data_IF_265681351299
#
_entry.id   IF_265681351299
#
_cell.length_a   1.000
_cell.length_b   1.000
_cell.length_c   1.000
_cell.angle_alpha   90.00
_cell.angle_beta   90.00
_cell.angle_gamma   90.00
#
_symmetry.space_group_name_H-M   'P 1'
#
loop_
_entity.id
_entity.type
_entity.pdbx_description
1 polymer ?
#
# COMPACT_ATOMS: atom_id res chain seq x y z
N UNK A 1 -26.81 -3.52 -28.81
CA UNK A 1 -27.85 -2.98 -27.30
C UNK A 1 -26.46 -2.83 -26.67
N UNK A 2 -25.87 -1.69 -26.64
CA UNK A 2 -24.33 -1.08 -25.77
C UNK A 2 -24.76 -1.15 -24.27
N UNK A 3 -24.19 -1.72 -24.02
CA UNK A 3 -24.48 -2.13 -22.02
C UNK A 3 -23.63 -1.05 -21.32
N UNK A 4 -24.90 -0.59 -20.71
CA UNK A 4 -24.69 0.48 -19.66
C UNK A 4 -23.07 0.28 -18.69
N UNK A 5 -22.29 1.18 -18.39
CA UNK A 5 -21.24 0.75 -17.59
C UNK A 5 -21.59 0.76 -15.98
N UNK A 6 -20.92 -0.48 -15.48
CA UNK A 6 -21.70 -0.79 -14.52
C UNK A 6 -20.45 0.29 -12.91
N UNK A 7 -20.94 0.54 -12.54
CA UNK A 7 -19.99 1.56 -11.75
C UNK A 7 -19.96 1.74 -9.76
N UNK A 8 -21.35 0.72 -9.87
CA UNK A 8 -21.29 0.52 -7.91
C UNK A 8 -21.58 -0.98 -7.67
N UNK A 9 -20.94 -0.83 -6.75
CA UNK A 9 -20.77 -2.00 -5.52
C UNK A 9 -21.64 -2.29 -5.07
N UNK A 10 -22.05 -3.32 -4.76
CA UNK A 10 -22.87 -4.20 -3.32
C UNK A 10 -22.25 -5.19 -2.64
N UNK A 11 -21.72 -4.78 -1.24
CA UNK A 11 -20.99 -5.81 -0.13
C UNK A 11 -22.07 -6.38 0.29
N UNK A 12 -22.24 -7.84 0.25
CA UNK A 12 -23.20 -8.64 0.83
C UNK A 12 -21.93 -9.11 2.01
N UNK A 13 -22.78 -9.38 3.19
CA UNK A 13 -21.88 -10.24 4.32
C UNK A 13 -22.92 -11.80 4.42
N UNK A 14 -22.14 -13.08 4.02
CA UNK A 14 -22.91 -14.06 4.47
C UNK A 14 -21.87 -15.17 5.10
N UNK A 15 -22.26 -16.15 5.41
CA UNK A 15 -21.64 -17.00 6.44
C UNK A 15 -20.48 -17.46 5.21
N UNK A 16 -19.08 -18.14 6.06
CA UNK A 16 -17.91 -18.55 5.44
C UNK A 16 -18.82 -19.88 4.33
N UNK A 17 -19.59 -21.11 4.62
CA UNK A 17 -19.50 -22.04 4.24
C UNK A 17 -20.81 -22.15 3.52
N UNK A 18 -21.48 -20.66 3.18
CA UNK A 18 -22.73 -20.51 2.25
C UNK A 18 -21.56 -20.03 0.82
N UNK A 19 -20.44 -19.04 1.48
CA UNK A 19 -19.26 -18.50 0.68
C UNK A 19 -18.48 -19.73 -0.15
N UNK A 20 -18.10 -20.74 0.66
CA UNK A 20 -17.55 -21.65 -0.28
C UNK A 20 -18.69 -22.29 -1.77
N UNK A 21 -19.63 -22.84 -0.85
CA UNK A 21 -21.09 -23.48 -2.10
C UNK A 21 -20.70 -22.65 -3.17
N UNK A 22 -21.18 -21.25 -3.35
CA UNK A 22 -21.16 -20.32 -4.05
C UNK A 22 -20.23 -20.26 -4.93
N UNK A 23 -18.89 -20.57 -4.59
CA UNK A 23 -17.38 -20.59 -5.00
C UNK A 23 -17.49 -21.60 -5.92
N UNK A 24 -18.15 -23.14 -5.22
CA UNK A 24 -17.85 -23.97 -6.08
C UNK A 24 -18.93 -23.85 -6.74
N UNK A 25 -20.14 -23.30 -6.71
CA UNK A 25 -21.25 -23.57 -8.18
C UNK A 25 -20.68 -22.49 -9.17
N UNK A 26 -20.38 -21.53 -8.58
CA UNK A 26 -19.65 -20.56 -9.49
C UNK A 26 -18.68 -21.24 -10.92
N UNK A 27 -17.75 -22.06 -9.97
CA UNK A 27 -16.40 -22.65 -10.70
C UNK A 27 -17.08 -23.49 -12.20
N UNK A 28 -17.98 -24.44 -11.03
CA UNK A 28 -18.36 -25.52 -12.07
C UNK A 28 -19.71 -25.05 -13.19
N UNK A 29 -19.51 -23.99 -13.30
CA UNK A 29 -20.54 -23.14 -14.22
C UNK A 29 -19.45 -22.59 -15.34
N UNK A 30 -18.16 -22.52 -14.81
CA UNK A 30 -16.59 -21.78 -15.35
C UNK A 30 -16.98 -20.08 -14.80
N UNK A 31 -17.88 -19.51 -14.35
CA UNK A 31 -18.04 -18.21 -14.38
C UNK A 31 -17.30 -17.03 -12.96
N UNK A 32 -17.12 -16.34 -12.67
CA UNK A 32 -17.10 -15.33 -11.37
C UNK A 32 -18.11 -15.59 -10.86
N UNK A 33 -18.13 -15.33 -9.18
CA UNK A 33 -18.43 -15.77 -8.07
C UNK A 33 -19.98 -14.37 -9.22
N UNK A 34 -19.39 -12.72 -9.08
CA UNK A 34 -20.41 -12.12 -9.35
C UNK A 34 -21.07 -12.66 -10.45
N UNK A 35 -20.65 -13.00 -11.22
CA UNK A 35 -21.44 -13.65 -12.78
C UNK A 35 -22.19 -14.80 -12.30
N UNK A 36 -22.17 -15.29 -11.73
CA UNK A 36 -22.74 -16.51 -11.44
C UNK A 36 -24.07 -15.79 -10.11
N UNK A 37 -23.43 -14.89 -9.21
CA UNK A 37 -25.03 -14.09 -8.79
C UNK A 37 -25.63 -13.20 -9.82
N UNK A 38 -25.45 -12.92 -10.37
CA UNK A 38 -25.94 -11.59 -11.61
C UNK A 38 -26.64 -12.36 -12.29
N UNK A 39 -26.51 -14.36 -12.57
CA UNK A 39 -26.72 -15.20 -13.53
C UNK A 39 -28.49 -15.55 -12.85
N UNK A 40 -27.97 -15.48 -11.36
CA UNK A 40 -29.35 -16.01 -10.69
C UNK A 40 -30.63 -14.85 -10.47
N UNK A 41 -29.77 -13.72 -9.99
CA UNK A 41 -30.68 -12.72 -9.67
C UNK A 41 -31.20 -11.60 -10.30
N UNK A 42 -30.47 -11.78 -11.65
CA UNK A 42 -30.93 -10.82 -12.75
C UNK A 42 -30.46 -11.67 -13.75
N UNK A 43 -31.66 -12.28 -14.07
CA UNK A 43 -31.74 -12.91 -15.80
C UNK A 43 -31.14 -11.98 -16.54
N UNK A 44 -30.17 -12.47 -17.31
CA UNK A 44 -29.31 -11.64 -18.49
C UNK A 44 -28.29 -10.87 -18.12
N UNK A 45 -27.84 -10.38 -17.04
CA UNK A 45 -27.45 -9.62 -16.69
C UNK A 45 -25.30 -9.81 -16.57
N UNK A 46 -24.92 -11.29 -16.70
CA UNK A 46 -24.14 -12.04 -16.64
C UNK A 46 -22.82 -10.78 -17.70
N UNK A 47 -21.56 -10.89 -17.06
CA UNK A 47 -20.29 -9.79 -17.89
C UNK A 47 -19.77 -10.75 -18.53
N UNK A 48 -19.99 -12.27 -18.44
CA UNK A 48 -18.70 -13.75 -18.99
C UNK A 48 -17.48 -13.02 -18.89
N UNK A 49 -16.81 -11.69 -18.19
CA UNK A 49 -15.55 -11.84 -17.86
C UNK A 49 -15.25 -13.09 -17.08
N UNK A 50 -13.67 -13.65 -17.52
CA UNK A 50 -13.05 -14.36 -17.11
C UNK A 50 -12.41 -13.90 -15.18
N UNK A 51 -12.49 -14.85 -14.61
CA UNK A 51 -12.31 -14.66 -12.94
C UNK A 51 -10.62 -14.01 -13.24
N UNK A 52 -10.64 -13.01 -12.33
CA UNK A 52 -9.28 -12.50 -12.44
C UNK A 52 -8.15 -13.48 -12.04
N UNK A 53 -7.31 -13.93 -13.01
CA UNK A 53 -6.08 -14.56 -12.44
C UNK A 53 -5.28 -13.87 -11.11
N UNK A 54 -4.93 -14.68 -10.06
CA UNK A 54 -4.13 -13.65 -9.48
C UNK A 54 -2.68 -13.45 -10.18
N UNK A 55 -2.64 -12.21 -10.42
CA UNK A 55 -0.95 -11.71 -10.59
C UNK A 55 -0.06 -12.52 -10.00
N UNK A 56 0.92 -13.36 -10.53
CA UNK A 56 2.20 -13.94 -10.62
C UNK A 56 3.19 -12.60 -9.58
N UNK A 57 3.28 -12.95 -8.27
CA UNK A 57 3.92 -11.54 -6.86
C UNK A 57 5.13 -11.69 -7.76
N UNK A 58 5.18 -10.52 -8.50
CA UNK A 58 6.68 -10.02 -9.00
C UNK A 58 7.40 -10.16 -7.54
N UNK A 59 8.47 -10.84 -7.64
CA UNK A 59 9.67 -11.27 -6.83
C UNK A 59 10.78 -9.67 -6.83
N UNK A 60 10.44 -9.23 -5.59
CA UNK A 60 11.19 -7.71 -5.74
C UNK A 60 12.48 -8.07 -6.04
N UNK A 61 13.55 -7.29 -6.18
CA UNK A 61 14.75 -7.03 -6.52
C UNK A 61 15.26 -6.91 -5.36
N UNK A 62 15.96 -7.38 -4.46
CA UNK A 62 16.71 -6.95 -2.99
C UNK A 62 18.17 -6.33 -3.59
N UNK A 63 18.71 -6.52 -3.97
CA UNK A 63 20.48 -6.36 -4.34
C UNK A 63 20.22 -5.04 -3.98
N UNK A 64 19.43 -3.73 -4.10
CA UNK A 64 19.80 -2.66 -3.89
C UNK A 64 19.04 -2.59 -2.61
N UNK A 65 18.61 -3.49 -2.07
CA UNK A 65 17.38 -3.16 -0.33
C UNK A 65 18.71 -2.46 0.82
N UNK A 66 18.59 -1.11 1.01
CA UNK A 66 19.14 -0.46 2.25
C UNK A 66 18.77 -1.66 3.44
N UNK A 67 19.74 -1.21 4.42
CA UNK A 67 19.63 -2.17 5.79
C UNK A 67 18.09 -2.11 6.22
N UNK A 68 17.10 -3.15 6.33
CA UNK A 68 16.01 -2.65 6.72
C UNK A 68 16.14 -2.85 7.99
N UNK A 69 16.57 -2.59 8.95
CA UNK A 69 16.70 -1.75 10.40
C UNK A 69 17.18 -0.53 10.27
N UNK A 70 17.97 -0.37 9.66
CA UNK A 70 18.59 1.34 9.28
C UNK A 70 16.90 1.36 8.65
N UNK A 71 16.26 1.38 7.88
CA UNK A 71 14.79 1.84 7.01
C UNK A 71 14.10 1.73 7.98
N UNK A 72 13.50 0.65 8.70
CA UNK A 72 13.12 1.21 10.02
C UNK A 72 12.80 2.05 11.24
N UNK A 73 14.22 2.17 11.45
CA UNK A 73 14.50 3.27 12.22
C UNK A 73 14.40 4.62 11.52
N UNK A 74 14.48 4.61 10.66
CA UNK A 74 14.21 6.05 9.60
C UNK A 74 12.71 6.28 9.39
N UNK A 75 11.71 5.54 9.34
CA UNK A 75 10.36 5.13 9.32
C UNK A 75 10.34 5.44 10.20
N UNK A 76 10.52 5.20 11.74
CA UNK A 76 9.94 5.13 13.05
C UNK A 76 10.29 7.04 13.46
N UNK A 77 11.28 7.66 12.95
CA UNK A 77 11.96 9.06 13.17
C UNK A 77 10.46 9.97 12.18
N UNK A 78 10.67 9.25 11.16
CA UNK A 78 9.56 10.56 10.38
C UNK A 78 8.10 10.02 10.58
N UNK A 79 7.99 9.04 11.15
CA UNK A 79 6.52 8.69 12.10
C UNK A 79 6.44 9.51 13.06
N UNK A 80 7.89 9.89 13.78
CA UNK A 80 7.32 10.64 15.53
C UNK A 80 7.75 11.90 14.99
N UNK A 81 8.03 12.93 13.60
CA UNK A 81 7.85 13.88 13.27
C UNK A 81 6.59 14.13 12.97
N UNK A 82 5.69 13.18 12.15
CA UNK A 82 4.83 13.67 11.92
C UNK A 82 3.68 13.72 12.98
N UNK A 83 3.80 12.76 14.00
CA UNK A 83 2.99 13.18 15.59
C UNK A 83 3.16 14.28 15.69
N UNK A 84 4.61 14.91 15.64
CA UNK A 84 4.61 16.38 16.84
C UNK A 84 4.43 17.30 15.33
N UNK A 85 4.03 17.21 14.21
CA UNK A 85 3.30 18.12 13.03
C UNK A 85 2.14 18.10 13.36
N UNK A 86 1.24 16.67 13.66
CA UNK A 86 -0.19 16.99 14.01
C UNK A 86 -0.39 17.32 15.35
N UNK A 87 0.01 17.35 16.45
CA UNK A 87 0.40 17.69 17.67
C UNK A 87 -0.20 19.21 17.73
N UNK A 88 0.99 20.12 17.05
CA UNK A 88 1.05 21.60 16.55
C UNK A 88 0.07 22.17 15.88
N UNK A 89 -0.70 21.22 14.84
CA UNK A 89 -1.58 21.63 14.33
C UNK A 89 -2.81 21.31 15.16
N UNK A 90 -3.00 21.28 15.89
CA UNK A 90 -4.22 20.56 17.05
C UNK A 90 -4.45 21.51 18.07
N UNK A 91 -3.12 21.66 18.78
CA UNK A 91 -3.16 22.70 19.51
C UNK A 91 -3.51 24.31 18.51
N UNK A 92 -2.76 24.43 17.70
CA UNK A 92 -3.21 25.61 16.61
C UNK A 92 -4.80 26.06 16.97
N UNK A 93 -5.24 24.78 16.13
CA UNK A 93 -6.72 24.54 15.95
C UNK A 93 -7.57 24.61 17.36
N UNK A 94 -7.07 24.63 18.54
CA UNK A 94 -7.75 24.35 19.92
C UNK A 94 -7.73 26.05 20.53
N UNK A 95 -6.73 26.95 19.85
CA UNK A 95 -6.42 27.85 20.30
C UNK A 95 -5.38 28.41 21.83
N UNK A 96 -4.96 26.80 21.66
CA UNK A 96 -3.81 26.79 23.00
C UNK A 96 -2.20 27.20 22.37
N UNK A 97 -1.83 28.13 23.37
CA UNK A 97 -0.63 28.36 23.10
C UNK A 97 0.42 27.35 22.66
N UNK A 98 0.63 27.23 21.94
CA UNK A 98 2.06 26.33 21.11
C UNK A 98 3.24 27.10 21.19
N UNK A 99 4.18 26.74 22.20
CA UNK A 99 5.64 27.50 22.49
C UNK A 99 6.52 26.78 21.38
N UNK A 100 6.06 27.85 20.01
CA UNK A 100 6.17 27.30 18.85
C UNK A 100 7.66 27.52 18.66
N UNK A 101 8.64 28.59 19.16
CA UNK A 101 9.83 28.81 19.56
C UNK A 101 10.67 27.79 20.27
N UNK A 102 10.39 26.97 21.29
CA UNK A 102 11.05 25.63 21.41
C UNK A 102 10.90 24.48 20.66
N UNK A 103 9.42 24.75 20.03
CA UNK A 103 9.70 23.13 19.06
C UNK A 103 10.75 23.44 17.68
N UNK A 104 10.84 24.59 17.53
CA UNK A 104 11.45 25.10 16.45
C UNK A 104 13.08 24.81 16.65
N UNK A 105 13.54 24.90 18.03
CA UNK A 105 14.35 24.91 18.53
C UNK A 105 15.04 23.67 18.58
N UNK A 106 14.39 22.71 18.76
CA UNK A 106 14.26 21.46 19.17
C UNK A 106 14.29 20.71 17.43
N UNK A 107 13.67 20.99 17.07
CA UNK A 107 13.68 20.48 15.54
C UNK A 107 14.55 20.84 14.38
N UNK A 108 15.27 22.15 15.07
CA UNK A 108 16.67 22.44 14.23
C UNK A 108 17.95 21.47 15.16
N UNK A 109 17.61 21.52 16.28
CA UNK A 109 19.05 20.57 16.95
C UNK A 109 18.76 19.33 16.18
N UNK A 110 17.67 18.51 15.75
CA UNK A 110 17.74 17.51 15.31
C UNK A 110 18.46 17.94 13.95
N UNK A 111 17.80 18.29 13.17
CA UNK A 111 18.33 19.03 11.64
C UNK A 111 20.55 18.72 11.69
N UNK A 112 20.99 19.84 12.96
CA UNK A 112 22.13 19.82 12.87
C UNK A 112 22.77 18.51 13.05
N UNK A 113 21.87 18.08 14.48
CA UNK A 113 22.54 16.57 14.95
C UNK A 113 22.81 15.36 13.54
N UNK A 114 21.70 15.32 13.07
CA UNK A 114 21.17 14.18 11.39
C UNK A 114 22.40 14.82 10.49
N UNK A 115 23.01 16.26 10.21
CA UNK A 115 23.80 16.78 9.58
C UNK A 115 25.20 15.92 10.01
N UNK A 116 25.45 16.01 11.20
CA UNK A 116 26.64 15.40 11.06
C UNK A 116 26.70 14.02 11.64
N UNK A 117 25.76 13.09 11.32
CA UNK A 117 25.82 11.77 10.77
C UNK A 117 25.42 11.45 9.52
N UNK A 118 25.06 11.88 8.77
CA UNK A 118 25.39 11.86 7.51
C UNK A 118 26.77 11.47 6.80
N UNK A 119 27.78 12.52 7.05
CA UNK A 119 28.93 12.48 6.29
C UNK A 119 29.70 10.87 7.37
N UNK A 120 29.44 10.65 8.42
CA UNK A 120 30.18 9.25 8.96
C UNK A 120 29.29 8.10 8.25
N UNK A 121 28.44 7.95 7.54
CA UNK A 121 28.19 6.91 6.74
C UNK A 121 28.95 6.22 5.60
N UNK A 122 29.10 5.15 5.32
CA UNK A 122 29.69 4.63 4.71
C UNK A 122 29.42 4.82 3.28
N UNK A 123 29.85 5.24 1.66
CA UNK A 123 29.55 5.47 0.38
C UNK A 123 28.23 4.60 -0.04
N UNK A 124 27.12 5.05 -0.45
CA UNK A 124 26.37 4.17 -0.90
C UNK A 124 26.93 3.20 -1.74
N UNK A 125 26.31 1.81 -2.27
CA UNK A 125 27.15 0.92 -2.95
C UNK A 125 27.08 1.18 -4.59
N UNK A 126 27.83 1.21 -5.00
CA UNK A 126 28.26 1.71 -6.58
C UNK A 126 26.95 0.48 -7.21
N UNK A 127 25.68 1.50 -8.39
CA UNK A 127 25.03 0.29 -9.01
C UNK A 127 25.86 -1.04 -9.35
N UNK A 128 25.37 -1.87 -9.72
CA UNK A 128 26.42 -2.86 -10.23
C UNK A 128 25.61 -2.64 -11.77
N UNK A 129 26.18 -2.15 -12.80
CA UNK A 129 25.98 -2.67 -14.01
C UNK A 129 25.48 -3.62 -14.65
N UNK A 130 24.00 -4.05 -14.29
CA UNK A 130 23.57 -4.64 -14.93
C UNK A 130 23.24 -5.09 -16.22
N UNK A 131 23.91 -5.80 -16.85
CA UNK A 131 24.55 -5.98 -18.18
C UNK A 131 25.67 -6.55 -18.92
N UNK A 132 25.46 -7.52 -19.61
CA UNK A 132 26.55 -8.72 -20.22
C UNK A 132 26.72 -10.09 -19.80
N UNK A 133 25.73 -11.03 -19.24
CA UNK A 133 26.10 -12.29 -19.32
C UNK A 133 24.83 -12.92 -19.47
N UNK A 134 24.39 -13.13 -20.84
CA UNK A 134 23.58 -14.77 -21.52
C UNK A 134 23.12 -14.19 -22.44
N UNK A 135 24.56 -14.71 -23.30
CA UNK A 135 24.31 -15.08 -24.53
C UNK A 135 24.91 -16.14 -24.90
N UNK A 136 24.54 -17.71 -24.49
CA UNK A 136 25.14 -18.06 -25.13
C UNK A 136 24.24 -19.34 -25.23
#
# INVERSE_FOLDING_TARGET
>A
MSKAPRTTTVSLRIDPATAAEWRERAAAAGLSVSDWIRGGVDAGQQTNLPTPRQRPVRVRDTSNDADPVLMRQLAGMSNNLNQIARALNECRLAGSPVQLVEVLALLRSIEAEAGRLLPQLPPPPKPTAKGASDAH
#
